data_IF_813452550784
#
_entry.id   IF_813452550784
#
_cell.length_a   1.000
_cell.length_b   1.000
_cell.length_c   1.000
_cell.angle_alpha   90.00
_cell.angle_beta   90.00
_cell.angle_gamma   90.00
#
_symmetry.space_group_name_H-M   'P 1'
#
loop_
_entity.id
_entity.type
_entity.pdbx_description
1 polymer ?
#
# COMPACT_ATOMS: atom_id res chain seq x y z
N UNK A 1 -7.42 -15.39 24.46
CA UNK A 1 -6.53 -14.37 25.27
C UNK A 1 -5.49 -15.39 24.99
N UNK A 2 -4.22 -14.33 24.28
CA UNK A 2 -2.76 -15.02 24.09
C UNK A 2 -1.85 -14.44 24.63
N UNK A 3 -0.99 -15.10 26.03
CA UNK A 3 0.00 -14.76 25.92
C UNK A 3 1.09 -15.01 25.54
N UNK A 4 2.61 -14.39 25.28
CA UNK A 4 3.93 -14.25 24.93
C UNK A 4 5.04 -13.42 25.35
N UNK A 5 6.12 -13.94 25.49
CA UNK A 5 6.93 -13.16 25.76
C UNK A 5 7.22 -12.16 24.86
N UNK A 6 7.01 -12.22 23.33
CA UNK A 6 7.65 -11.78 22.79
C UNK A 6 6.60 -11.38 21.36
N UNK A 7 6.22 -9.97 21.44
CA UNK A 7 5.35 -9.58 20.46
C UNK A 7 5.94 -8.86 19.15
N UNK A 8 5.55 -9.11 18.03
CA UNK A 8 6.06 -7.90 16.65
C UNK A 8 4.54 -7.63 15.97
N UNK A 9 4.55 -6.00 15.85
CA UNK A 9 3.50 -5.51 15.19
C UNK A 9 3.90 -5.06 13.98
N UNK A 10 4.06 -6.20 12.73
CA UNK A 10 4.43 -6.19 11.31
C UNK A 10 2.89 -5.84 10.36
N UNK A 11 2.28 -4.86 10.95
CA UNK A 11 1.14 -5.16 10.43
C UNK A 11 0.53 -4.05 9.52
N UNK A 12 1.63 -3.19 8.98
CA UNK A 12 2.19 -2.12 7.75
C UNK A 12 1.10 -0.97 8.01
N UNK A 13 -0.19 -0.95 7.25
CA UNK A 13 -0.98 0.09 7.19
C UNK A 13 -1.54 0.10 8.50
N UNK A 14 -1.88 -0.53 9.70
CA UNK A 14 -2.48 -0.92 10.63
C UNK A 14 -1.51 -0.54 11.96
N UNK A 15 -0.41 -0.44 11.47
CA UNK A 15 0.35 -0.33 13.13
C UNK A 15 0.22 0.51 13.79
N UNK A 16 -0.14 1.81 13.63
CA UNK A 16 -0.63 2.89 14.43
C UNK A 16 -2.34 2.44 15.11
N UNK A 17 -2.76 1.49 14.76
CA UNK A 17 -3.96 1.41 15.33
C UNK A 17 -3.79 0.01 16.16
N UNK A 18 -2.68 -0.88 16.09
CA UNK A 18 -2.23 -1.52 16.88
C UNK A 18 -1.57 -0.74 18.25
N UNK A 19 -0.61 0.46 17.83
CA UNK A 19 0.30 0.88 19.10
C UNK A 19 -0.97 1.81 19.84
N UNK A 20 -1.96 1.94 19.29
CA UNK A 20 -2.92 2.49 19.91
C UNK A 20 -3.95 1.96 21.30
N UNK A 21 -4.07 0.64 20.97
CA UNK A 21 -4.16 -0.30 21.78
C UNK A 21 -3.42 -0.74 23.00
N UNK A 22 -2.65 -0.47 22.71
CA UNK A 22 -1.05 -1.44 23.58
C UNK A 22 -0.74 0.05 24.75
N UNK A 23 -0.89 -0.30 26.31
CA UNK A 23 -1.01 0.10 27.48
C UNK A 23 0.89 0.73 27.08
N UNK A 24 0.75 2.21 26.95
CA UNK A 24 1.83 3.24 27.46
C UNK A 24 2.82 3.18 25.89
N UNK A 25 1.95 2.91 25.14
CA UNK A 25 1.97 2.86 23.38
C UNK A 25 1.59 3.93 22.57
N UNK A 26 0.06 4.70 23.13
CA UNK A 26 -1.05 5.22 22.42
C UNK A 26 -0.61 6.82 22.06
N UNK A 27 0.90 7.03 22.24
CA UNK A 27 1.30 8.17 21.66
C UNK A 27 2.59 8.37 21.03
N UNK A 28 2.76 7.11 20.67
CA UNK A 28 4.20 6.49 19.89
C UNK A 28 3.47 6.31 18.46
N UNK A 29 2.66 7.32 17.63
CA UNK A 29 2.59 6.42 16.22
C UNK A 29 3.86 6.87 15.55
N UNK A 30 3.54 6.10 14.75
CA UNK A 30 4.42 6.68 13.16
C UNK A 30 3.75 7.65 12.43
N UNK A 31 4.52 9.14 12.54
CA UNK A 31 4.29 9.65 11.20
C UNK A 31 3.82 9.28 9.87
N UNK A 32 2.79 9.01 9.93
CA UNK A 32 2.31 7.87 8.34
C UNK A 32 1.37 9.48 7.74
N UNK A 33 1.93 9.50 6.41
CA UNK A 33 0.50 9.84 5.59
C UNK A 33 0.17 8.36 4.95
N UNK A 34 -1.14 8.13 4.49
CA UNK A 34 -2.13 7.59 3.67
C UNK A 34 -2.39 7.72 2.37
N UNK A 35 -2.07 6.78 1.62
CA UNK A 35 -2.92 6.48 0.11
C UNK A 35 -3.76 5.62 -0.09
N UNK A 36 -4.55 5.96 -0.32
CA UNK A 36 -5.84 5.10 -1.01
C UNK A 36 -5.01 4.79 -2.58
N UNK A 37 -4.55 3.29 -2.53
CA UNK A 37 -3.97 3.07 -4.32
C UNK A 37 -4.84 2.31 -4.80
N UNK A 38 -4.66 2.52 -6.09
CA UNK A 38 -5.14 1.53 -7.16
C UNK A 38 -4.22 0.53 -7.64
N UNK A 39 -4.39 -0.80 -8.02
CA UNK A 39 -3.43 -1.57 -8.42
C UNK A 39 -4.59 -2.09 -9.89
N UNK A 40 -4.57 -1.79 -10.74
CA UNK A 40 -5.25 -2.07 -11.91
C UNK A 40 -4.80 -4.17 -12.44
N UNK A 41 -5.72 -5.08 -12.60
CA UNK A 41 -5.14 -6.08 -12.87
C UNK A 41 -5.59 -6.04 -14.61
N UNK A 42 -4.96 -6.02 -15.46
CA UNK A 42 -4.87 -6.71 -16.89
C UNK A 42 -4.66 -7.75 -17.20
N UNK A 43 -5.37 -7.94 -18.31
CA UNK A 43 -5.19 -9.55 -19.60
C UNK A 43 -4.35 -8.89 -20.13
N UNK A 44 -2.73 -9.48 -20.79
CA UNK A 44 -2.23 -8.92 -21.39
C UNK A 44 -1.91 -9.73 -23.19
N UNK A 45 -1.60 -9.64 -23.84
CA UNK A 45 -0.89 -10.00 -24.65
C UNK A 45 -0.18 -11.44 -24.89
N UNK A 46 -0.32 -12.52 -25.41
CA UNK A 46 0.98 -13.33 -25.37
C UNK A 46 2.40 -13.10 -25.39
N UNK A 47 2.54 -12.36 -26.20
CA UNK A 47 4.20 -11.32 -26.17
C UNK A 47 4.09 -10.93 -25.35
N UNK A 48 4.02 -10.13 -23.80
CA UNK A 48 4.43 -10.02 -23.40
C UNK A 48 3.51 -10.47 -21.69
N UNK A 49 3.24 -12.10 -21.86
CA UNK A 49 2.89 -12.78 -20.76
C UNK A 49 3.51 -12.79 -19.65
N UNK A 50 4.97 -12.80 -19.62
CA UNK A 50 6.17 -13.01 -18.73
C UNK A 50 7.42 -11.56 -18.58
N UNK A 51 6.66 -10.66 -19.28
CA UNK A 51 7.45 -9.31 -19.21
C UNK A 51 6.74 -8.14 -18.87
N UNK A 52 7.74 -7.80 -18.00
CA UNK A 52 7.25 -6.25 -17.14
C UNK A 52 7.81 -5.56 -18.25
N UNK A 53 7.25 -4.35 -17.68
CA UNK A 53 7.34 -2.88 -18.31
C UNK A 53 7.41 -1.73 -17.09
N UNK A 54 8.37 -1.03 -17.45
CA UNK A 54 8.68 0.45 -16.41
C UNK A 54 9.26 1.45 -17.69
N UNK A 55 8.28 2.28 -17.91
CA UNK A 55 9.08 4.01 -18.45
C UNK A 55 9.16 4.74 -16.95
N UNK A 56 10.26 5.13 -17.34
CA UNK A 56 11.11 6.08 -15.81
C UNK A 56 11.44 7.29 -16.87
N UNK A 57 11.61 8.29 -16.06
CA UNK A 57 11.83 9.69 -16.95
C UNK A 57 10.62 10.06 -17.24
N UNK A 58 9.49 10.80 -16.77
CA UNK A 58 8.81 11.14 -17.38
C UNK A 58 7.04 10.72 -16.22
N UNK A 59 5.56 10.83 -17.42
CA UNK A 59 4.91 10.11 -16.61
C UNK A 59 4.75 8.77 -16.81
N UNK A 60 5.69 8.25 -15.27
CA UNK A 60 5.89 6.68 -14.60
C UNK A 60 4.58 6.09 -15.11
N UNK A 61 4.76 4.75 -15.39
CA UNK A 61 4.00 4.04 -15.46
C UNK A 61 4.31 2.10 -15.37
N UNK A 62 4.20 1.40 -14.54
CA UNK A 62 4.14 0.39 -14.66
C UNK A 62 3.20 -0.78 -15.51
N UNK A 63 4.22 -1.93 -16.43
CA UNK A 63 3.13 -3.21 -16.64
C UNK A 63 3.68 -4.08 -16.17
N UNK A 64 3.20 -5.15 -15.12
CA UNK A 64 4.20 -6.29 -14.32
C UNK A 64 3.42 -7.54 -14.29
N UNK A 65 4.41 -8.42 -14.58
CA UNK A 65 2.98 -9.45 -14.24
C UNK A 65 2.37 -9.37 -13.02
N UNK A 66 1.64 -10.51 -12.61
CA UNK A 66 1.10 -10.23 -11.52
C UNK A 66 0.97 -11.65 -10.40
N UNK A 67 2.44 -11.90 -9.79
CA UNK A 67 2.47 -12.83 -9.54
C UNK A 67 2.18 -14.73 -10.37
N UNK A 68 1.35 -15.30 -9.83
CA UNK A 68 1.08 -16.77 -10.99
C UNK A 68 -0.01 -16.68 -11.28
N UNK A 69 -1.01 -15.56 -11.52
CA UNK A 69 -2.15 -15.26 -11.71
C UNK A 69 -2.63 -15.16 -12.87
N UNK A 70 -2.06 -15.26 -13.99
CA UNK A 70 -1.67 -14.97 -15.34
C UNK A 70 -2.12 -13.42 -15.72
N UNK A 71 -2.42 -12.50 -14.95
CA UNK A 71 -2.88 -11.41 -15.14
C UNK A 71 -2.05 -9.87 -15.11
N UNK A 72 -1.75 -9.06 -15.15
CA UNK A 72 -0.48 -7.92 -14.99
C UNK A 72 -1.22 -6.92 -14.27
N UNK A 73 -0.41 -6.15 -13.70
CA UNK A 73 -0.61 -4.87 -12.53
C UNK A 73 -0.18 -4.37 -13.37
N UNK A 74 -1.14 -2.82 -13.49
CA UNK A 74 -0.65 -1.90 -14.16
C UNK A 74 -0.89 -0.67 -13.19
N UNK A 75 -0.12 0.33 -12.86
CA UNK A 75 0.68 1.41 -11.80
C UNK A 75 0.58 2.29 -12.66
N UNK A 76 0.44 3.47 -12.27
CA UNK A 76 1.25 4.94 -12.65
C UNK A 76 1.36 5.80 -11.24
N UNK A 77 2.70 6.36 -10.89
CA UNK A 77 2.79 7.30 -10.08
C UNK A 77 1.67 7.81 -9.70
N UNK A 78 1.16 9.22 -10.70
CA UNK A 78 0.40 9.88 -10.89
C UNK A 78 -1.22 9.87 -10.97
N UNK A 79 -1.94 8.11 -11.21
CA UNK A 79 -2.81 7.70 -10.60
C UNK A 79 -3.18 6.77 -10.17
N UNK A 80 -1.99 6.10 -9.90
CA UNK A 80 -2.54 5.00 -8.75
C UNK A 80 -2.68 5.37 -7.47
N UNK A 81 -2.28 6.65 -6.86
CA UNK A 81 -2.85 7.14 -5.59
C UNK A 81 -4.26 8.09 -5.73
N UNK A 82 -5.52 7.41 -5.32
CA UNK A 82 -6.89 8.57 -5.42
C UNK A 82 -7.23 9.32 -4.31
N UNK A 83 -7.00 8.66 -3.22
CA UNK A 83 -7.17 9.63 -1.52
C UNK A 83 -5.87 9.81 -1.09
N UNK A 84 -5.71 10.62 -0.18
CA UNK A 84 -4.76 10.80 0.85
C UNK A 84 -5.44 11.20 2.55
N UNK A 85 -4.68 10.62 3.59
CA UNK A 85 -5.67 11.04 4.54
C UNK A 85 -3.98 10.96 5.61
N UNK A 86 -3.72 12.51 6.19
CA UNK A 86 -2.50 12.55 7.15
C UNK A 86 -3.04 12.16 8.54
N UNK A 87 -3.97 11.60 8.98
CA UNK A 87 -4.20 11.50 10.63
C UNK A 87 -3.76 10.15 10.67
N UNK A 88 -3.34 9.97 11.91
CA UNK A 88 -2.60 8.94 12.40
C UNK A 88 -3.63 7.48 12.21
N UNK A 89 -4.65 7.94 12.02
CA UNK A 89 -5.59 6.58 11.81
C UNK A 89 -6.10 7.01 10.19
N UNK A 90 -6.03 6.20 8.91
CA UNK A 90 -6.87 6.92 8.28
C UNK A 90 -7.86 7.33 8.16
N UNK A 91 -8.55 8.38 7.24
CA UNK A 91 -9.82 9.12 7.05
C UNK A 91 -9.90 9.42 5.40
N UNK A 92 -10.85 8.52 5.21
CA UNK A 92 -11.26 9.04 3.47
C UNK A 92 -12.78 9.19 3.38
N UNK A 93 -13.02 10.95 2.64
CA UNK A 93 -14.44 10.54 2.77
C UNK A 93 -14.59 10.03 1.37
N UNK A 94 -15.53 8.84 1.64
CA UNK A 94 -16.02 8.08 0.91
C UNK A 94 -17.37 8.47 0.16
N UNK A 95 -17.73 8.70 -0.73
CA UNK A 95 -19.01 8.72 -1.07
C UNK A 95 -19.64 7.77 -1.14
N UNK A 96 -20.70 8.44 -0.16
CA UNK A 96 -22.44 7.49 -0.03
C UNK A 96 -22.20 7.90 1.83
N UNK A 97 -23.62 7.59 1.99
CA UNK A 97 -24.00 8.05 3.97
C UNK A 97 -23.57 6.68 4.35
N UNK A 98 -23.42 5.62 3.95
CA UNK A 98 -23.01 4.57 5.12
C UNK A 98 -21.20 5.33 5.34
N UNK A 99 -20.83 5.81 6.12
CA UNK A 99 -19.66 6.03 6.51
C UNK A 99 -18.85 4.89 7.35
N UNK A 100 -19.38 3.61 7.29
CA UNK A 100 -18.95 2.26 7.64
C UNK A 100 -17.51 1.10 7.62
N UNK A 101 -16.66 1.84 6.20
CA UNK A 101 -15.93 0.51 5.80
C UNK A 101 -14.49 1.13 6.98
N UNK A 102 -14.49 2.51 7.06
CA UNK A 102 -13.15 3.05 7.93
C UNK A 102 -14.28 3.35 9.16
N UNK A 103 -15.05 3.61 9.93
CA UNK A 103 -15.19 3.59 11.42
C UNK A 103 -14.68 2.91 12.66
N UNK A 104 -14.44 3.52 13.52
CA UNK A 104 -13.93 2.91 14.86
C UNK A 104 -12.26 2.95 15.27
N UNK A 105 -11.68 3.29 14.05
CA UNK A 105 -10.61 3.12 13.97
C UNK A 105 -9.61 2.18 13.08
N UNK A 106 -10.64 0.78 12.58
CA UNK A 106 -9.87 0.33 11.85
C UNK A 106 -9.91 0.60 10.32
N UNK A 107 -9.11 -0.49 9.47
CA UNK A 107 -9.04 -0.16 7.92
C UNK A 107 -10.03 -1.52 7.50
N UNK A 108 -10.83 -0.52 7.04
CA UNK A 108 -11.83 -1.91 5.61
C UNK A 108 -11.30 -2.15 4.80
N UNK A 109 -11.56 -2.80 3.80
CA UNK A 109 -11.70 -3.64 2.79
C UNK A 109 -12.24 -2.62 1.64
N UNK A 110 -11.31 -1.93 1.25
CA UNK A 110 -11.91 -0.70 0.20
C UNK A 110 -11.99 -1.70 -1.10
N UNK A 111 -12.10 -3.14 -1.68
CA UNK A 111 -12.35 -3.57 -2.67
C UNK A 111 -14.46 -3.72 -2.50
N UNK A 112 -14.56 -3.71 -1.09
CA UNK A 112 -15.89 -4.69 -0.76
C UNK A 112 -16.97 -3.42 -0.42
N UNK A 113 -15.79 -2.27 -0.38
CA UNK A 113 -16.61 -0.67 0.61
C UNK A 113 -17.32 -0.57 -0.77
N UNK A 114 -18.29 0.36 -1.11
CA UNK A 114 -19.52 0.86 -2.21
C UNK A 114 -19.07 1.99 -2.11
N UNK A 115 -17.91 3.13 -1.28
CA UNK A 115 -18.03 3.93 -1.59
C UNK A 115 -16.06 4.28 -1.93
N UNK A 116 -15.87 3.19 -2.76
CA UNK A 116 -14.79 2.70 -3.31
C UNK A 116 -14.76 3.86 -4.69
N UNK A 117 -13.34 4.73 -4.62
CA UNK A 117 -13.70 5.53 -5.79
C UNK A 117 -13.84 4.57 -7.25
N UNK A 118 -14.09 5.69 -8.39
CA UNK A 118 -14.02 4.71 -9.85
C UNK A 118 -12.51 4.71 -10.09
N UNK A 119 -12.45 3.28 -11.02
CA UNK A 119 -11.28 3.00 -11.18
C UNK A 119 -10.49 4.43 -12.44
N UNK A 120 -8.92 4.30 -12.19
CA UNK A 120 -8.47 5.47 -13.08
C UNK A 120 -8.05 4.67 -14.01
N UNK A 121 -8.72 3.82 -14.95
CA UNK A 121 -8.48 2.77 -15.99
C UNK A 121 -7.93 3.39 -17.31
N UNK A 122 -8.99 4.58 -17.78
CA UNK A 122 -8.74 5.79 -18.63
C UNK A 122 -7.30 6.29 -18.82
N UNK A 123 -7.30 6.77 -17.70
CA UNK A 123 -6.31 7.76 -17.48
C UNK A 123 -5.05 6.55 -17.48
N UNK A 124 -5.20 5.27 -16.53
CA UNK A 124 -3.69 5.03 -16.74
C UNK A 124 -3.20 3.75 -18.17
N UNK A 125 -4.37 3.80 -18.83
CA UNK A 125 -4.43 2.76 -20.11
C UNK A 125 -4.04 3.70 -21.36
N UNK A 126 -4.64 5.15 -20.92
CA UNK A 126 -4.09 5.83 -22.07
C UNK A 126 -2.69 6.28 -22.15
N UNK A 127 -2.44 6.11 -21.20
CA UNK A 127 -0.85 6.57 -20.76
C UNK A 127 -0.30 5.73 -21.02
N UNK A 128 -0.44 4.42 -20.67
CA UNK A 128 0.12 3.54 -20.93
C UNK A 128 0.42 3.14 -22.45
N UNK A 129 -0.57 3.47 -23.41
CA UNK A 129 -0.48 3.49 -24.79
C UNK A 129 0.34 3.73 -25.82
N UNK A 130 0.36 4.98 -24.85
CA UNK A 130 0.99 6.09 -25.69
C UNK A 130 2.32 5.79 -26.27
N UNK A 131 3.02 4.57 -24.99
CA UNK A 131 4.47 4.44 -24.20
C UNK A 131 4.60 2.56 -25.54
N UNK A 132 3.40 2.34 -25.55
CA UNK A 132 3.53 0.50 -26.06
C UNK A 132 2.77 0.87 -27.54
N UNK A 133 3.65 -1.00 -27.94
CA UNK A 133 3.07 -0.90 -29.81
C UNK A 133 2.20 -1.64 -29.66
N UNK A 134 1.12 -1.42 -30.73
CA UNK A 134 -0.65 -1.97 -31.07
C UNK A 134 -0.30 -3.51 -30.25
N UNK A 135 0.71 -4.50 -30.61
CA UNK A 135 0.92 -6.09 -30.49
C UNK A 135 1.35 -6.07 -28.74
N UNK A 136 1.46 -4.95 -28.04
CA UNK A 136 1.54 -5.71 -26.33
C UNK A 136 0.60 -4.81 -26.22
N UNK A 137 -0.87 -5.07 -27.16
CA UNK A 137 -2.11 -4.96 -25.99
C UNK A 137 -2.33 -5.37 -24.92
N UNK A 138 -3.40 -5.38 -24.37
CA UNK A 138 -3.62 -5.30 -23.02
C UNK A 138 -5.26 -4.76 -22.30
N UNK A 139 -6.03 -5.34 -22.06
CA UNK A 139 -7.44 -5.00 -21.65
C UNK A 139 -7.66 -5.03 -19.86
N UNK A 140 -8.96 -3.88 -20.02
CA UNK A 140 -9.14 -4.21 -18.40
C UNK A 140 -9.97 -5.59 -17.91
N UNK A 141 -9.58 -5.85 -16.36
CA UNK A 141 -10.13 -6.79 -15.67
C UNK A 141 -10.81 -6.53 -14.59
N UNK A 142 -9.32 -6.12 -13.74
CA UNK A 142 -10.60 -5.33 -12.58
C UNK A 142 -9.54 -4.59 -11.61
N UNK A 143 -9.86 -3.78 -10.93
CA UNK A 143 -8.91 -3.36 -9.87
C UNK A 143 -9.15 -3.41 -8.72
N UNK A 144 -8.26 -3.39 -7.88
CA UNK A 144 -7.96 -3.82 -6.48
C UNK A 144 -7.18 -2.34 -5.93
N UNK A 145 -7.91 -2.13 -4.65
CA UNK A 145 -7.74 -1.21 -4.08
C UNK A 145 -6.86 -1.26 -2.79
N UNK A 146 -5.92 -0.70 -2.29
CA UNK A 146 -5.22 -1.00 -1.07
C UNK A 146 -4.68 0.25 -0.59
N UNK A 147 -4.17 0.40 1.25
CA UNK A 147 -4.23 1.60 1.86
C UNK A 147 -2.72 1.47 1.77
N UNK A 148 -1.90 2.38 1.10
CA UNK A 148 -0.39 2.61 1.29
C UNK A 148 0.11 3.80 2.37
N UNK A 149 0.87 3.58 3.46
CA UNK A 149 1.35 4.15 3.99
C UNK A 149 2.11 4.46 4.03
N UNK A 150 3.09 5.48 4.50
CA UNK A 150 3.73 6.69 3.59
C UNK A 150 4.63 7.32 4.72
N UNK A 151 5.63 7.15 5.74
CA UNK A 151 6.68 8.08 6.32
C UNK A 151 6.28 9.62 5.83
N UNK A 152 5.82 10.67 6.78
CA UNK A 152 5.70 11.78 6.28
C UNK A 152 7.27 12.23 6.05
N UNK A 153 8.00 12.23 7.06
CA UNK A 153 9.58 12.53 6.57
C UNK A 153 10.31 12.37 5.49
N UNK A 154 9.75 10.98 4.94
CA UNK A 154 9.83 10.74 3.64
C UNK A 154 9.04 11.17 2.01
N UNK A 155 8.62 12.25 2.47
CA UNK A 155 8.09 12.98 1.43
C UNK A 155 9.43 13.90 0.55
N UNK A 156 9.84 14.37 1.08
CA UNK A 156 11.00 15.20 0.72
C UNK A 156 12.06 14.18 -0.40
N UNK A 157 12.09 13.34 -0.13
CA UNK A 157 13.34 12.57 -0.35
C UNK A 157 13.03 11.23 -1.28
N UNK A 158 11.85 11.25 -1.34
CA UNK A 158 11.15 9.94 -1.37
C UNK A 158 12.25 8.14 -1.18
N UNK A 159 13.06 8.95 0.11
CA UNK A 159 13.64 7.63 1.11
C UNK A 159 12.04 6.74 1.88
N UNK A 160 12.76 5.60 1.67
CA UNK A 160 11.56 4.49 2.41
C UNK A 160 12.35 3.54 3.62
N UNK A 161 13.09 4.05 4.12
CA UNK A 161 13.51 3.29 5.45
C UNK A 161 12.58 2.22 6.12
N UNK A 162 12.95 1.55 6.43
CA UNK A 162 12.44 0.58 7.52
C UNK A 162 13.12 1.27 8.61
N UNK A 163 11.65 1.42 9.69
CA UNK A 163 11.76 1.89 10.81
C UNK A 163 11.10 0.79 11.90
N UNK A 164 11.98 0.32 12.97
CA UNK A 164 11.85 -0.76 14.03
C UNK A 164 12.12 -0.01 15.10
N UNK A 165 11.01 -0.02 16.08
CA UNK A 165 10.59 0.42 17.56
C UNK A 165 10.58 -0.37 18.41
N UNK A 166 11.43 -0.48 19.51
CA UNK A 166 10.99 -1.24 20.63
C UNK A 166 10.71 -0.39 21.68
N UNK A 167 9.47 -1.10 21.97
CA UNK A 167 8.43 -0.36 22.94
C UNK A 167 8.25 -0.75 24.44
N UNK A 168 8.37 -2.22 24.51
CA UNK A 168 8.73 -2.42 25.80
C UNK A 168 9.74 -3.91 25.91
N UNK A 169 10.48 -4.16 27.09
CA UNK A 169 11.91 -4.91 27.69
C UNK A 169 10.58 -6.44 28.08
N UNK A 170 9.79 -6.42 28.62
CA UNK A 170 8.77 -7.34 29.34
C UNK A 170 7.41 -6.72 29.33
N UNK A 171 6.55 -8.01 28.11
CA UNK A 171 6.84 -8.72 27.45
C UNK A 171 7.76 -7.78 26.21
N UNK A 172 8.42 -8.08 25.46
CA UNK A 172 9.51 -7.64 24.57
C UNK A 172 8.20 -7.12 23.69
N UNK A 173 8.09 -6.11 23.05
CA UNK A 173 7.11 -5.50 21.78
C UNK A 173 7.95 -4.73 21.01
N UNK A 174 7.58 -5.09 19.86
CA UNK A 174 8.10 -4.39 18.71
C UNK A 174 7.44 -4.28 17.57
N UNK A 175 7.06 -2.85 17.02
CA UNK A 175 7.09 -2.68 16.08
C UNK A 175 7.83 -2.32 14.57
N UNK A 176 7.35 -2.72 13.65
CA UNK A 176 8.32 -1.98 12.38
C UNK A 176 7.13 -2.19 11.14
N UNK A 177 7.70 -0.91 10.65
CA UNK A 177 7.19 -0.54 9.43
C UNK A 177 8.28 -0.79 7.95
N UNK A 178 8.24 -1.32 7.66
CA UNK A 178 8.90 -2.25 6.12
C UNK A 178 8.89 -0.86 5.59
N UNK A 179 10.08 -0.66 5.04
CA UNK A 179 10.20 0.32 4.12
C UNK A 179 10.26 -0.15 2.51
N UNK A 180 11.54 -0.82 1.98
CA UNK A 180 12.22 -1.48 0.63
C UNK A 180 12.17 -3.11 0.70
N UNK A 181 12.06 -3.56 0.03
CA UNK A 181 12.44 -5.04 -0.11
C UNK A 181 14.13 -5.64 0.44
N UNK A 182 14.88 -4.22 0.06
CA UNK A 182 16.35 -4.45 0.19
C UNK A 182 16.27 -4.27 1.96
N UNK A 183 15.53 -4.07 2.73
CA UNK A 183 15.97 -4.16 4.12
C UNK A 183 15.12 -5.14 5.24
N UNK A 184 14.51 -6.11 4.21
CA UNK A 184 14.47 -7.30 5.45
C UNK A 184 14.57 -7.78 5.87
N UNK A 185 16.11 -7.32 6.14
CA UNK A 185 17.25 -8.54 7.55
C UNK A 185 17.45 -7.36 8.26
N UNK A 186 16.60 -6.05 8.14
CA UNK A 186 17.08 -4.79 9.28
C UNK A 186 16.62 -5.57 10.62
N UNK A 187 15.39 -6.34 10.62
CA UNK A 187 14.80 -6.44 11.86
C UNK A 187 15.31 -8.14 12.49
N UNK A 188 16.19 -8.72 11.91
CA UNK A 188 16.93 -9.54 12.75
C UNK A 188 17.65 -9.62 13.62
N UNK A 189 18.52 -8.39 13.88
CA UNK A 189 19.05 -8.38 15.37
C UNK A 189 18.25 -7.74 16.17
N UNK A 190 16.78 -7.74 16.26
CA UNK A 190 15.78 -7.96 17.33
C UNK A 190 15.19 -9.09 17.08
N UNK A 191 15.52 -9.98 16.75
CA UNK A 191 14.72 -11.57 16.91
C UNK A 191 15.63 -11.98 17.53
N UNK A 192 17.07 -12.31 17.71
CA UNK A 192 17.84 -13.29 18.46
C UNK A 192 17.93 -12.74 19.86
#
# INVERSE_FOLDING_TARGET
VYRAPFVLNATYASVNQILRKVKGAETQDFGLKYELCEIILCKASDKIRNIGFTVMDGPFFSIMPFGKTGYHSLTSVTFTPHKTSYDATPQFPCVGENDNCCQGGFLGNCNDCPGRPESAWEYMSTLARKYMREEYAFSYEKSLFSMKPILKASEIDDSRPTVIRALSEDPVFISVLSGKINTVYDLDPFLD
#
